data_IF_602158310716
#
_entry.id   IF_602158310716
#
_cell.length_a   1.000
_cell.length_b   1.000
_cell.length_c   1.000
_cell.angle_alpha   90.00
_cell.angle_beta   90.00
_cell.angle_gamma   90.00
#
_symmetry.space_group_name_H-M   'P 1'
#
loop_
_entity.id
_entity.type
_entity.pdbx_description
1 polymer ?
#
# COMPACT_ATOMS: atom_id res chain seq x y z
N UNK A 1 0.67 -16.11 6.87
CA UNK A 1 1.97 -15.82 6.18
C UNK A 1 2.75 -15.68 6.92
N UNK A 2 4.30 -16.19 6.85
CA UNK A 2 5.19 -16.68 7.20
C UNK A 2 5.80 -15.51 8.52
N UNK A 3 5.77 -16.16 9.53
CA UNK A 3 6.96 -15.25 10.84
C UNK A 3 8.10 -14.25 9.31
N UNK A 4 9.01 -14.35 8.87
CA UNK A 4 10.17 -13.49 7.97
C UNK A 4 9.17 -12.80 7.05
N UNK A 5 8.13 -12.94 6.46
CA UNK A 5 7.35 -12.17 5.85
C UNK A 5 6.97 -11.06 6.27
N UNK A 6 5.75 -11.47 7.18
CA UNK A 6 5.45 -10.22 8.15
C UNK A 6 6.52 -9.65 8.83
N UNK A 7 7.88 -9.49 9.32
CA UNK A 7 8.35 -9.06 9.85
C UNK A 7 9.03 -7.95 9.13
N UNK A 8 9.63 -8.53 7.34
CA UNK A 8 10.12 -7.40 6.67
C UNK A 8 8.91 -6.72 6.09
N UNK A 9 7.85 -6.85 6.28
CA UNK A 9 6.50 -6.06 5.67
C UNK A 9 6.21 -5.02 6.89
N UNK A 10 6.72 -5.07 8.37
CA UNK A 10 6.34 -4.37 9.63
C UNK A 10 6.40 -2.50 9.01
N UNK A 11 7.58 -2.40 8.42
CA UNK A 11 7.31 -0.85 8.43
C UNK A 11 6.26 -0.51 7.39
N UNK A 12 5.87 -0.72 6.30
CA UNK A 12 5.26 -0.55 5.36
C UNK A 12 3.67 -0.34 5.98
N UNK A 13 3.34 -1.56 6.53
CA UNK A 13 2.30 -2.01 6.82
C UNK A 13 1.52 -1.07 8.16
N UNK A 14 2.70 -0.36 9.18
CA UNK A 14 2.13 0.16 10.36
C UNK A 14 2.71 1.30 10.30
N UNK A 15 3.19 1.85 9.53
CA UNK A 15 3.74 3.58 9.23
C UNK A 15 3.75 4.12 7.75
N UNK A 16 2.45 3.11 7.12
CA UNK A 16 2.51 3.63 5.41
C UNK A 16 3.77 4.03 4.94
N UNK A 17 4.43 3.51 5.22
CA UNK A 17 6.08 3.63 4.72
C UNK A 17 6.07 3.08 3.05
N UNK A 18 5.95 4.07 1.77
CA UNK A 18 6.21 3.36 0.63
C UNK A 18 7.56 4.06 0.01
N UNK A 19 7.75 4.42 -1.35
CA UNK A 19 9.22 5.30 -1.60
C UNK A 19 8.84 5.92 -2.85
N UNK A 20 9.55 6.98 -2.85
CA UNK A 20 9.43 8.17 -4.02
C UNK A 20 11.02 8.28 -4.82
N UNK A 21 10.48 8.53 -6.13
CA UNK A 21 11.59 8.56 -6.90
C UNK A 21 11.93 10.10 -7.48
N UNK A 22 12.82 10.02 -7.24
CA UNK A 22 13.01 11.88 -7.39
C UNK A 22 13.41 11.92 -8.51
N UNK A 23 13.53 10.89 -9.58
CA UNK A 23 13.98 10.88 -10.82
C UNK A 23 12.76 10.94 -11.75
N UNK A 24 11.80 11.33 -11.24
CA UNK A 24 10.11 11.40 -12.25
C UNK A 24 8.81 11.91 -11.02
N UNK A 25 9.57 12.10 -9.90
CA UNK A 25 8.33 12.58 -8.75
C UNK A 25 7.50 11.44 -8.97
N UNK A 26 7.45 9.92 -8.88
CA UNK A 26 6.13 9.58 -8.84
C UNK A 26 6.70 8.62 -7.14
N UNK A 27 5.37 8.46 -7.07
CA UNK A 27 5.26 7.78 -5.16
C UNK A 27 4.54 6.34 -6.00
N UNK A 28 4.76 5.65 -4.55
CA UNK A 28 4.76 3.71 -5.21
C UNK A 28 4.31 3.57 -3.48
N UNK A 29 3.20 2.75 -3.40
CA UNK A 29 3.24 1.89 -2.07
C UNK A 29 2.52 0.35 -2.70
N UNK A 30 2.39 -0.83 -2.50
CA UNK A 30 3.58 -1.10 -1.16
C UNK A 30 5.08 -0.22 -1.74
N UNK A 31 6.62 -0.34 -1.23
CA UNK A 31 7.76 0.37 -1.24
C UNK A 31 7.96 -0.90 -2.97
N UNK A 32 8.62 -0.13 -3.65
CA UNK A 32 9.70 -0.70 -4.55
C UNK A 32 11.18 -0.28 -4.59
N UNK A 33 11.72 -1.68 -5.03
CA UNK A 33 13.31 -1.31 -5.41
C UNK A 33 14.31 -0.74 -6.38
N UNK A 34 12.95 -0.45 -7.40
CA UNK A 34 13.17 -0.11 -8.77
C UNK A 34 11.78 1.07 -9.27
N UNK A 35 12.20 1.66 -9.68
CA UNK A 35 11.10 2.75 -10.97
C UNK A 35 10.48 1.77 -12.13
N UNK A 36 9.27 1.16 -12.05
CA UNK A 36 8.98 0.95 -13.19
C UNK A 36 8.89 2.37 -14.91
N UNK A 37 8.97 3.28 -14.22
CA UNK A 37 9.38 4.32 -15.36
C UNK A 37 10.87 4.64 -15.58
N UNK A 38 11.44 4.94 -14.57
CA UNK A 38 13.09 5.06 -14.65
C UNK A 38 13.67 4.38 -14.75
N UNK A 39 13.44 2.90 -14.57
CA UNK A 39 14.28 2.02 -14.43
C UNK A 39 15.66 1.97 -13.51
N UNK A 40 16.83 1.96 -14.22
CA UNK A 40 18.00 1.66 -13.07
C UNK A 40 18.77 2.93 -13.31
N UNK A 41 17.57 4.06 -13.72
CA UNK A 41 18.10 5.42 -13.57
C UNK A 41 17.43 6.08 -12.60
N UNK A 42 15.91 5.20 -12.24
CA UNK A 42 15.30 6.02 -11.16
C UNK A 42 16.10 5.72 -9.53
N UNK A 43 16.54 7.54 -8.69
CA UNK A 43 16.80 7.82 -7.68
C UNK A 43 15.61 7.75 -6.57
N UNK A 44 15.49 6.09 -6.00
CA UNK A 44 14.17 6.12 -5.11
C UNK A 44 14.78 5.98 -3.76
N UNK A 45 13.85 6.45 -2.98
CA UNK A 45 14.03 7.08 -1.68
C UNK A 45 12.81 6.59 -0.36
N UNK A 46 13.00 6.28 0.56
CA UNK A 46 11.87 5.94 1.26
C UNK A 46 10.76 7.24 1.87
N UNK A 47 9.91 7.27 1.35
CA UNK A 47 8.22 8.00 1.54
C UNK A 47 7.80 7.62 2.63
N UNK A 48 7.48 8.34 3.50
CA UNK A 48 6.23 8.01 4.64
C UNK A 48 5.01 9.16 4.09
N UNK A 49 4.06 8.28 3.78
CA UNK A 49 2.32 8.86 3.42
C UNK A 49 1.94 9.44 4.65
N UNK A 50 0.74 10.30 4.50
CA UNK A 50 0.12 11.31 5.65
C UNK A 50 -1.10 10.04 5.64
N UNK A 51 -1.47 9.14 5.27
CA UNK A 51 -2.37 8.31 5.36
C UNK A 51 -3.81 8.52 4.79
N UNK A 52 -3.98 9.96 4.18
CA UNK A 52 -5.23 10.80 3.93
C UNK A 52 -5.56 9.87 1.82
N UNK A 53 -6.94 9.67 1.85
CA UNK A 53 -7.05 8.78 0.70
C UNK A 53 -8.54 9.43 0.60
N UNK A 54 -9.14 9.12 -1.03
CA UNK A 54 -10.29 8.88 -1.08
C UNK A 54 -10.73 7.47 -1.76
N UNK A 55 -11.98 6.87 -1.34
CA UNK A 55 -12.43 5.21 -2.06
C UNK A 55 -12.85 5.83 -3.32
N UNK A 56 -11.86 4.51 -4.17
CA UNK A 56 -12.12 4.70 -5.66
C UNK A 56 -13.27 3.76 -6.08
N UNK A 57 -13.17 2.77 -5.21
CA UNK A 57 -14.09 1.47 -5.63
C UNK A 57 -14.16 0.89 -4.48
N UNK A 58 -15.63 0.07 -4.09
CA UNK A 58 -15.48 -0.71 -2.74
C UNK A 58 -16.66 -1.75 -3.31
N UNK A 59 -17.01 -2.87 -2.13
CA UNK A 59 -17.46 -3.81 -2.43
C UNK A 59 -18.00 -4.42 -0.85
N UNK A 60 -19.07 -4.62 -0.30
CA UNK A 60 -19.51 -5.24 0.61
C UNK A 60 -19.82 -6.62 0.71
N UNK A 61 -18.93 -7.10 1.32
CA UNK A 61 -18.64 -8.72 1.30
C UNK A 61 -19.92 -9.12 2.63
N UNK A 62 -20.49 -10.24 2.50
CA UNK A 62 -21.51 -10.33 3.25
C UNK A 62 -21.33 -12.14 3.32
N UNK A 63 -20.58 -12.70 2.96
CA UNK A 63 -19.86 -13.66 3.26
C UNK A 63 -18.89 -14.03 3.59
N UNK A 64 -18.09 -14.13 4.59
CA UNK A 64 -16.96 -13.77 5.27
C UNK A 64 -16.62 -15.01 4.46
N UNK A 65 -14.58 -14.54 4.32
CA UNK A 65 -13.62 -15.96 4.17
C UNK A 65 -13.25 -16.11 5.98
N UNK A 66 -12.67 -17.43 5.98
CA UNK A 66 -12.12 -18.25 7.26
C UNK A 66 -11.43 -17.07 7.84
N UNK A 67 -12.00 -16.79 9.65
CA UNK A 67 -11.01 -15.72 10.27
C UNK A 67 -11.64 -14.06 10.01
N UNK A 68 -12.94 -14.00 9.63
CA UNK A 68 -13.15 -12.73 9.13
C UNK A 68 -15.17 -13.04 9.46
N UNK A 69 -15.69 -14.17 9.99
CA UNK A 69 -17.00 -14.16 10.65
C UNK A 69 -17.35 -13.25 11.35
N UNK A 70 -16.68 -12.66 11.85
CA UNK A 70 -16.97 -11.98 13.33
C UNK A 70 -17.19 -10.39 12.77
N UNK A 71 -16.33 -10.22 11.63
CA UNK A 71 -16.84 -8.90 10.57
C UNK A 71 -17.64 -8.63 9.52
N UNK A 72 -18.53 -9.83 9.68
CA UNK A 72 -19.78 -9.59 8.85
C UNK A 72 -20.69 -8.38 8.96
N UNK A 73 -21.04 -7.78 8.45
CA UNK A 73 -20.72 -7.53 6.91
C UNK A 73 -20.10 -6.32 6.81
N UNK A 74 -18.41 -6.48 6.28
CA UNK A 74 -17.75 -5.64 6.30
C UNK A 74 -17.30 -5.33 4.75
N UNK A 75 -16.78 -3.95 4.89
CA UNK A 75 -16.42 -3.05 3.53
C UNK A 75 -15.18 -3.90 3.00
N UNK A 76 -14.61 -4.25 1.98
CA UNK A 76 -13.63 -3.92 1.09
C UNK A 76 -13.45 -2.85 -0.08
N UNK A 77 -12.41 -1.77 0.44
CA UNK A 77 -12.07 -0.77 -0.19
C UNK A 77 -10.74 -0.44 -1.08
N UNK A 78 -10.67 -0.02 -2.65
CA UNK A 78 -9.38 0.90 -2.72
C UNK A 78 -9.51 2.21 -2.41
N UNK A 79 -8.58 2.75 -2.07
CA UNK A 79 -8.24 3.62 -1.53
C UNK A 79 -7.31 5.00 -2.31
N UNK A 80 -7.70 5.60 -2.98
CA UNK A 80 -6.26 6.35 -3.77
C UNK A 80 -5.92 7.05 -2.65
N UNK A 81 -4.71 7.59 -2.14
CA UNK A 81 -3.63 8.24 -1.46
C UNK A 81 -3.96 9.62 -2.11
N UNK A 82 -3.47 10.92 -1.44
CA UNK A 82 -3.37 12.13 -1.79
C UNK A 82 -2.58 12.59 -2.53
N UNK A 83 -0.85 11.43 -2.06
CA UNK A 83 0.18 11.10 -2.95
C UNK A 83 0.17 10.74 -4.29
N UNK A 84 -1.43 10.03 -4.48
CA UNK A 84 -0.94 9.40 -6.10
C UNK A 84 -1.30 7.78 -6.06
N UNK A 85 -0.30 7.23 -5.05
CA UNK A 85 -0.83 5.14 -4.98
C UNK A 85 -2.44 5.14 -3.96
#
# INVERSE_FOLDING_TARGET
MSVARFWRKQVQRYNLVGTHCKSCDEYFYPPRNMCPTCRRNGKIESYKFNGDGEVISFTVIRTAAVGFEHQTPYILAIVQLKEGP
#
